data_IF_529930896214
#
_entry.id   IF_529930896214
#
_cell.length_a   1.000
_cell.length_b   1.000
_cell.length_c   1.000
_cell.angle_alpha   90.00
_cell.angle_beta   90.00
_cell.angle_gamma   90.00
#
_symmetry.space_group_name_H-M   'P 1'
#
loop_
_entity.id
_entity.type
_entity.pdbx_description
1 polymer ?
#
# COMPACT_ATOMS: atom_id res chain seq x y z
N UNK A 1 -22.04 -0.03 -0.63
CA UNK A 1 -21.12 1.08 -0.26
C UNK A 1 -19.83 0.81 -1.59
N UNK A 2 -20.27 1.77 -2.49
CA UNK A 2 -19.11 1.95 -3.19
C UNK A 2 -18.43 3.05 -2.65
N UNK A 3 -16.93 3.16 -2.95
CA UNK A 3 -15.63 3.85 -2.92
C UNK A 3 -15.67 3.82 -4.69
N UNK A 4 -16.28 5.10 -5.10
CA UNK A 4 -15.96 5.82 -6.32
C UNK A 4 -15.19 6.60 -5.61
N UNK A 5 -13.83 6.56 -6.45
CA UNK A 5 -12.97 7.61 -7.41
C UNK A 5 -13.16 8.97 -6.70
N UNK A 6 -13.99 9.97 -5.90
CA UNK A 6 -13.96 10.79 -5.66
C UNK A 6 -12.68 10.83 -4.76
N UNK A 7 -12.03 11.82 -4.34
CA UNK A 7 -11.12 12.68 -3.67
C UNK A 7 -10.27 12.19 -2.54
N UNK A 8 -9.52 11.44 -2.68
CA UNK A 8 -8.24 11.52 -1.70
C UNK A 8 -7.57 12.52 -1.20
N UNK A 9 -8.27 13.70 -1.52
CA UNK A 9 -7.97 15.21 -1.06
C UNK A 9 -7.19 15.16 0.03
N UNK A 10 -7.35 14.53 1.18
CA UNK A 10 -6.36 14.44 2.35
C UNK A 10 -6.27 13.80 3.34
N UNK A 11 -6.04 12.88 2.65
CA UNK A 11 -4.91 11.38 3.75
C UNK A 11 -4.67 11.66 5.09
N UNK A 12 -3.82 12.91 4.97
CA UNK A 12 -3.42 13.18 5.94
C UNK A 12 -4.20 13.47 7.25
N UNK A 13 -5.91 14.06 7.04
CA UNK A 13 -6.45 14.00 7.87
C UNK A 13 -7.67 12.71 8.15
N UNK A 14 -7.95 12.46 6.77
CA UNK A 14 -9.23 11.09 6.83
C UNK A 14 -8.83 9.61 7.60
N UNK A 15 -7.13 9.54 7.04
CA UNK A 15 -6.59 8.13 7.84
C UNK A 15 -5.81 7.97 9.01
N UNK A 16 -7.20 8.33 9.97
CA UNK A 16 -6.50 8.46 11.30
C UNK A 16 -6.43 7.08 12.04
N UNK A 17 -6.62 6.41 11.60
CA UNK A 17 -6.27 4.75 12.09
C UNK A 17 -4.73 4.33 11.77
N UNK A 18 -4.06 5.07 10.82
CA UNK A 18 -2.67 5.53 10.52
C UNK A 18 -1.90 6.35 11.35
N UNK A 19 -1.20 6.06 12.68
CA UNK A 19 -0.41 6.67 13.43
C UNK A 19 0.51 6.04 13.93
N UNK A 20 1.79 6.52 13.42
CA UNK A 20 2.25 7.99 12.51
C UNK A 20 2.04 8.18 11.25
N UNK A 21 2.02 8.72 10.47
CA UNK A 21 1.66 8.99 9.03
C UNK A 21 2.54 10.24 8.72
N UNK A 22 2.84 10.02 7.82
CA UNK A 22 3.64 11.02 6.59
C UNK A 22 3.41 11.44 5.17
N UNK A 23 3.51 12.21 4.66
CA UNK A 23 3.64 12.49 2.96
C UNK A 23 4.57 12.92 2.80
N UNK A 24 5.37 12.39 1.31
CA UNK A 24 6.52 12.86 0.41
C UNK A 24 6.90 13.10 -0.44
N UNK A 25 7.61 13.62 -1.26
CA UNK A 25 7.65 13.72 -2.92
C UNK A 25 9.10 12.72 -3.26
N UNK A 26 8.53 12.37 -4.00
CA UNK A 26 9.67 11.39 -4.69
C UNK A 26 9.58 11.76 -6.17
N UNK A 27 10.60 11.82 -7.06
CA UNK A 27 10.99 12.45 -8.39
C UNK A 27 10.17 11.61 -9.05
N UNK A 28 9.94 10.38 -8.86
CA UNK A 28 9.65 9.10 -9.85
C UNK A 28 8.17 9.40 -9.43
N UNK A 29 7.44 9.68 -8.76
CA UNK A 29 6.31 10.06 -8.55
C UNK A 29 5.22 11.23 -8.86
N UNK A 30 4.50 11.54 -9.84
CA UNK A 30 4.38 12.44 -10.25
C UNK A 30 2.94 13.30 -8.98
N UNK A 31 2.81 12.53 -7.88
CA UNK A 31 1.93 12.92 -7.00
C UNK A 31 2.74 12.53 -5.60
N UNK A 32 2.69 13.03 -4.34
CA UNK A 32 3.16 12.96 -3.35
C UNK A 32 2.72 11.12 -2.70
N UNK A 33 3.56 10.97 -2.48
CA UNK A 33 3.96 9.40 -1.52
C UNK A 33 3.39 9.75 -0.18
N UNK A 34 2.20 8.74 0.26
CA UNK A 34 1.29 8.89 1.70
C UNK A 34 1.69 7.84 1.86
N UNK A 35 2.51 7.91 3.38
CA UNK A 35 2.72 6.67 4.20
C UNK A 35 2.32 6.66 5.55
N UNK A 36 1.74 5.40 5.76
CA UNK A 36 1.24 5.20 7.64
C UNK A 36 1.34 3.88 8.13
N UNK A 37 1.68 3.87 9.50
CA UNK A 37 1.57 2.91 9.94
C UNK A 37 0.05 2.64 11.31
N UNK A 38 0.00 1.61 11.29
CA UNK A 38 -1.26 0.98 12.39
C UNK A 38 -0.19 0.74 13.24
N UNK A 39 -1.41 0.79 15.25
CA UNK A 39 -0.91 0.12 16.01
C UNK A 39 -0.32 -1.01 15.75
N UNK A 40 -0.97 -1.63 15.45
CA UNK A 40 -0.13 -3.16 15.20
C UNK A 40 0.95 -3.72 14.08
N UNK A 41 1.03 -2.47 13.95
CA UNK A 41 2.34 -2.86 12.98
C UNK A 41 2.38 -2.58 11.61
N UNK A 42 1.44 -2.89 11.14
CA UNK A 42 0.79 -3.21 10.01
C UNK A 42 0.94 -1.88 9.44
N UNK A 43 1.47 -1.27 7.90
CA UNK A 43 1.58 -0.75 7.16
C UNK A 43 1.24 0.06 5.73
N UNK A 44 1.17 0.78 5.48
CA UNK A 44 0.35 0.87 3.84
C UNK A 44 1.36 2.25 3.22
N UNK A 45 1.25 2.26 1.50
CA UNK A 45 2.03 2.92 0.98
C UNK A 45 0.90 3.24 0.09
N UNK A 46 0.79 4.82 -0.11
CA UNK A 46 -0.37 5.16 -1.28
C UNK A 46 0.21 6.05 -2.22
N UNK A 47 0.36 5.64 -3.62
CA UNK A 47 1.33 6.66 -4.97
C UNK A 47 0.17 7.63 -5.60
N UNK A 48 -0.01 8.26 -4.84
CA UNK A 48 -1.47 9.19 -5.64
C UNK A 48 -2.54 8.31 -5.28
N UNK A 49 -3.71 8.28 -6.04
CA UNK A 49 -5.04 7.80 -6.34
C UNK A 49 -4.13 5.89 -6.52
N UNK A 50 -3.75 6.05 -7.36
CA UNK A 50 -3.05 4.50 -7.55
C UNK A 50 -1.79 4.59 -8.07
N UNK A 51 -0.99 3.41 -7.43
CA UNK A 51 -1.16 2.27 -6.77
C UNK A 51 -1.46 2.63 -5.16
N UNK A 52 -2.25 1.20 -4.67
CA UNK A 52 -2.12 1.28 -3.39
C UNK A 52 -0.98 -0.06 -2.83
N UNK A 53 -0.74 -0.13 -1.95
CA UNK A 53 0.09 -0.97 -1.43
C UNK A 53 -0.26 -1.31 0.05
N UNK A 54 -0.93 -2.20 0.68
CA UNK A 54 -1.05 -2.40 2.38
C UNK A 54 -0.42 -3.75 2.41
N UNK A 55 0.08 -4.00 3.58
CA UNK A 55 1.17 -4.95 4.16
C UNK A 55 1.04 -5.57 5.81
N UNK A 56 1.32 -6.56 5.61
CA UNK A 56 1.05 -7.10 7.30
C UNK A 56 2.92 -6.24 7.84
N UNK A 57 3.21 -6.66 9.29
CA UNK A 57 4.72 -5.75 9.87
C UNK A 57 5.49 -6.75 9.67
N UNK A 58 5.37 -7.83 8.80
CA UNK A 58 6.70 -8.42 7.72
C UNK A 58 7.16 -7.81 6.51
N UNK A 59 6.11 -6.64 6.50
CA UNK A 59 6.06 -6.28 5.21
C UNK A 59 5.80 -7.14 3.80
N UNK A 60 4.81 -8.12 3.73
CA UNK A 60 3.99 -8.99 2.78
C UNK A 60 2.61 -8.31 2.96
N UNK A 61 2.96 -8.52 1.03
CA UNK A 61 1.41 -7.93 0.88
C UNK A 61 0.20 -8.22 1.06
N UNK A 62 -0.73 -8.20 1.74
CA UNK A 62 -1.98 -7.96 1.97
C UNK A 62 -3.28 -7.65 1.31
N UNK A 63 -2.95 -6.83 0.57
CA UNK A 63 -4.00 -6.43 0.18
C UNK A 63 -3.18 -4.77 -0.47
N UNK A 64 -4.17 -4.84 -2.27
CA UNK A 64 -3.93 -3.61 -3.09
C UNK A 64 -4.60 -3.10 -3.83
N UNK A 65 -4.22 -2.05 -3.93
CA UNK A 65 -5.38 -1.27 -5.56
C UNK A 65 -4.84 -0.81 -6.25
N UNK A 66 -4.88 -1.48 -7.70
CA UNK A 66 -4.38 -1.78 -8.56
C UNK A 66 -4.81 -1.74 -9.89
N UNK A 67 -4.60 -0.89 -10.79
CA UNK A 67 -5.21 -0.21 -11.89
C UNK A 67 -7.13 -0.52 -11.74
N UNK A 68 -7.38 0.60 -10.52
CA UNK A 68 -8.69 0.36 -10.62
C UNK A 68 -9.66 -0.96 -9.60
N UNK A 69 -8.60 -1.90 -9.41
CA UNK A 69 -9.19 -2.78 -8.97
C UNK A 69 -8.37 -2.92 -7.73
N UNK A 70 -9.59 -3.37 -6.92
CA UNK A 70 -9.30 -4.35 -5.38
C UNK A 70 -8.66 -5.80 -5.32
N UNK A 71 -7.52 -6.02 -4.89
CA UNK A 71 -6.66 -7.25 -4.23
C UNK A 71 -6.30 -7.60 -3.11
N UNK A 72 -6.60 -8.84 -2.69
CA UNK A 72 -6.53 -8.99 -1.03
C UNK A 72 -5.99 -10.65 -1.37
N UNK A 73 -4.85 -10.62 -0.29
CA UNK A 73 -3.98 -12.68 -0.42
C UNK A 73 -5.78 -13.38 -0.06
N UNK A 74 -5.05 -14.17 -0.46
CA UNK A 74 -5.03 -15.64 -0.33
C UNK A 74 -4.36 -16.09 0.41
N UNK A 75 -3.48 -15.91 0.95
CA UNK A 75 -1.63 -16.60 1.55
C UNK A 75 -1.30 -17.39 0.32
N UNK A 76 -1.84 -17.69 -1.06
CA UNK A 76 -0.81 -17.93 -1.92
C UNK A 76 -0.78 -17.51 -3.29
N UNK A 77 -1.60 -16.35 -3.64
CA UNK A 77 -2.28 -15.52 -4.48
C UNK A 77 -2.94 -14.47 -4.30
N UNK A 78 -3.05 -13.16 -5.16
CA UNK A 78 -3.90 -12.21 -4.92
C UNK A 78 -5.51 -12.56 -5.50
N UNK A 79 -6.01 -12.05 -4.81
CA UNK A 79 -8.29 -12.29 -5.33
C UNK A 79 -8.38 -11.29 -5.93
N UNK A 80 -8.79 -10.59 -6.69
CA UNK A 80 -9.10 -9.73 -7.31
C UNK A 80 -10.77 -9.72 -7.15
N UNK A 81 -11.21 -8.62 -6.35
CA UNK A 81 -12.31 -8.10 -5.95
C UNK A 81 -13.45 -7.45 -6.82
N UNK A 82 -14.53 -7.78 -7.74
CA UNK A 82 -15.14 -7.31 -8.38
C UNK A 82 -16.55 -7.05 -7.92
N UNK A 83 -17.02 -5.72 -7.61
CA UNK A 83 -18.20 -5.53 -7.30
C UNK A 83 -19.32 -5.51 -8.15
N UNK A 84 -19.87 -6.57 -8.67
CA UNK A 84 -20.82 -6.60 -9.74
C UNK A 84 -22.20 -6.02 -8.90
N UNK A 85 -23.40 -5.01 -9.44
CA UNK A 85 -24.11 -4.42 -8.82
C UNK A 85 -25.35 -5.36 -10.45
N UNK A 86 -26.57 -5.56 -9.99
CA UNK A 86 -27.43 -6.59 -10.50
C UNK A 86 -28.62 -5.46 -10.19
N UNK A 87 -29.96 -5.60 -10.66
CA UNK A 87 -31.22 -4.68 -10.44
C UNK A 87 -31.57 -4.71 -9.04
N UNK A 88 -31.27 -6.21 -8.38
CA UNK A 88 -31.85 -6.57 -6.98
C UNK A 88 -30.93 -6.55 -6.11
N UNK A 89 -29.80 -6.83 -6.43
CA UNK A 89 -28.45 -7.06 -5.42
C UNK A 89 -26.85 -6.46 -6.12
N UNK A 90 -26.17 -7.00 -4.96
CA UNK A 90 -24.60 -6.68 -5.50
C UNK A 90 -23.71 -7.95 -4.71
N UNK A 91 -23.40 -8.28 -5.86
CA UNK A 91 -22.41 -9.28 -5.73
C UNK A 91 -20.94 -9.53 -5.14
N UNK A 92 -20.18 -10.11 -4.94
CA UNK A 92 -19.06 -9.85 -4.74
C UNK A 92 -18.14 -10.77 -5.95
N UNK A 93 -17.83 -10.63 -6.56
CA UNK A 93 -17.10 -11.39 -7.43
C UNK A 93 -15.85 -11.36 -7.18
N UNK A 94 -14.97 -12.88 -7.42
CA UNK A 94 -13.88 -13.17 -6.93
C UNK A 94 -13.03 -13.86 -8.14
N UNK A 95 -11.75 -13.03 -8.26
CA UNK A 95 -10.98 -14.18 -9.49
C UNK A 95 -9.82 -14.09 -8.87
N UNK A 96 -8.91 -15.44 -8.57
CA UNK A 96 -7.88 -14.93 -8.07
C UNK A 96 -6.70 -15.43 -9.08
N UNK A 97 -5.69 -14.91 -9.23
CA UNK A 97 -4.58 -14.50 -9.70
C UNK A 97 -3.85 -15.48 -10.47
N UNK A 98 -3.53 -16.01 -11.73
CA UNK A 98 -2.57 -17.27 -12.20
C UNK A 98 -1.64 -16.84 -11.42
N UNK A 99 -0.15 -18.09 -11.35
CA UNK A 99 0.71 -17.85 -10.80
C UNK A 99 1.79 -16.55 -11.79
N UNK A 100 1.62 -16.34 -12.95
CA UNK A 100 2.10 -15.46 -13.99
C UNK A 100 1.34 -13.95 -13.41
N UNK A 101 0.32 -14.17 -13.61
CA UNK A 101 0.00 -12.63 -13.01
C UNK A 101 0.42 -12.05 -11.74
N UNK A 102 0.27 -13.14 -10.90
CA UNK A 102 0.58 -12.83 -9.33
C UNK A 102 2.76 -12.21 -9.49
N UNK A 103 3.54 -12.92 -10.38
CA UNK A 103 4.59 -12.54 -10.10
C UNK A 103 4.84 -11.68 -10.98
N UNK A 104 4.11 -10.62 -12.14
CA UNK A 104 4.17 -9.59 -12.22
C UNK A 104 3.32 -8.38 -11.54
N UNK A 105 3.01 -8.75 -10.55
CA UNK A 105 2.03 -7.77 -9.76
C UNK A 105 3.66 -7.58 -8.60
N UNK A 106 3.82 -8.54 -7.93
CA UNK A 106 5.12 -8.41 -6.77
C UNK A 106 6.08 -8.24 -7.94
N UNK A 107 6.47 -8.03 -8.77
CA UNK A 107 7.72 -7.65 -9.97
C UNK A 107 7.84 -5.98 -10.10
N UNK A 108 6.23 -5.48 -10.13
CA UNK A 108 5.93 -4.22 -10.68
C UNK A 108 6.06 -3.56 -8.96
N UNK A 109 5.47 -4.43 -8.15
CA UNK A 109 5.58 -3.69 -6.67
C UNK A 109 7.13 -3.82 -6.63
N UNK A 110 7.87 -4.73 -6.61
CA UNK A 110 9.60 -4.69 -6.00
C UNK A 110 10.15 -3.78 -6.97
N UNK A 111 10.44 -3.96 -8.29
CA UNK A 111 10.82 -2.27 -8.97
C UNK A 111 10.09 -1.17 -8.75
N UNK A 112 8.71 -0.36 -7.99
CA UNK A 112 8.54 0.48 -7.47
C UNK A 112 9.27 0.78 -6.32
N UNK A 113 9.25 -0.22 -5.19
CA UNK A 113 9.89 0.25 -3.97
C UNK A 113 11.85 0.17 -3.89
N UNK A 114 12.23 -0.31 -5.14
CA UNK A 114 13.57 0.07 -5.23
C UNK A 114 13.93 1.38 -5.85
N UNK A 115 12.61 1.72 -6.44
CA UNK A 115 13.15 3.03 -6.83
C UNK A 115 12.93 3.82 -5.98
N UNK A 116 12.11 3.47 -4.96
CA UNK A 116 11.64 4.48 -3.70
C UNK A 116 13.10 4.05 -2.89
N UNK A 117 13.35 3.36 -2.38
CA UNK A 117 14.79 3.00 -1.62
C UNK A 117 15.89 4.05 -1.92
N UNK A 118 16.33 3.82 -3.58
CA UNK A 118 16.97 4.27 -4.02
C UNK A 118 17.24 6.11 -3.61
N UNK A 119 15.99 6.58 -4.09
CA UNK A 119 15.90 8.12 -3.65
C UNK A 119 16.10 8.24 -1.96
N UNK A 120 15.70 7.27 -1.58
CA UNK A 120 15.95 7.16 0.30
C UNK A 120 17.55 7.38 0.36
N UNK A 121 18.15 6.80 -0.43
CA UNK A 121 19.54 7.21 0.08
C UNK A 121 20.00 8.87 0.41
N UNK A 122 19.28 9.67 -0.53
CA UNK A 122 19.91 11.11 -0.22
C UNK A 122 18.56 11.43 0.45
N UNK A 123 18.87 12.28 1.55
CA UNK A 123 17.75 12.96 2.38
C UNK A 123 17.75 14.07 1.75
N UNK A 124 18.32 14.82 0.73
CA UNK A 124 17.08 15.59 -0.02
C UNK A 124 16.54 15.70 -1.02
N UNK A 125 16.72 14.14 -1.28
CA UNK A 125 15.59 13.74 -2.28
C UNK A 125 14.02 13.57 -1.77
N UNK A 126 14.30 12.72 -0.45
CA UNK A 126 13.06 12.47 0.17
C UNK A 126 12.82 13.72 1.34
N UNK A 127 12.30 14.48 0.90
CA UNK A 127 11.81 15.98 1.87
C UNK A 127 10.29 15.14 2.83
N UNK A 128 10.02 14.85 3.72
CA UNK A 128 8.72 14.61 4.31
C UNK A 128 8.03 16.02 3.88
N UNK A 129 6.83 16.14 3.48
CA UNK A 129 5.84 17.61 3.10
C UNK A 129 4.77 17.69 4.04
N UNK A 130 4.64 16.45 4.70
CA UNK A 130 3.71 16.39 6.34
C UNK A 130 4.16 15.27 6.43
N UNK A 131 3.32 15.70 8.02
CA UNK A 131 3.84 14.34 9.13
C UNK A 131 3.17 14.29 10.24
N UNK A 132 2.32 13.28 10.93
CA UNK A 132 1.82 13.51 12.56
C UNK A 132 2.50 12.12 13.09
N UNK A 133 3.23 12.27 13.94
CA UNK A 133 4.02 11.81 14.88
C UNK A 133 4.49 12.44 16.06
N UNK A 134 4.52 11.24 17.07
CA UNK A 134 5.23 11.69 18.19
C UNK A 134 6.76 11.82 18.51
N UNK A 135 7.36 10.87 17.23
CA UNK A 135 8.57 10.90 17.20
C UNK A 135 9.16 12.31 16.26
N UNK A 136 10.21 12.28 16.11
CA UNK A 136 11.81 13.53 15.25
C UNK A 136 10.91 12.88 13.76
N UNK A 137 11.19 13.52 12.96
CA UNK A 137 11.30 13.72 11.03
C UNK A 137 12.28 12.55 11.00
N UNK A 138 13.35 12.77 11.12
CA UNK A 138 14.34 11.96 11.21
C UNK A 138 14.22 10.22 11.55
N UNK A 139 13.64 10.11 13.08
CA UNK A 139 12.90 8.66 13.33
C UNK A 139 12.18 8.44 12.23
N UNK A 140 11.46 9.10 11.81
CA UNK A 140 9.61 8.60 11.11
C UNK A 140 10.45 7.96 9.91
N UNK A 141 11.66 8.57 9.04
CA UNK A 141 12.46 8.50 7.76
C UNK A 141 13.12 7.50 8.08
N UNK A 142 13.51 7.06 8.98
CA UNK A 142 14.34 5.79 9.75
C UNK A 142 13.54 4.77 9.22
N UNK A 143 12.19 4.92 10.27
CA UNK A 143 10.96 4.51 10.24
C UNK A 143 10.15 3.67 8.91
N UNK A 144 10.39 4.87 8.00
CA UNK A 144 10.11 4.17 6.59
C UNK A 144 10.93 3.73 5.70
N UNK A 145 12.22 3.74 5.81
CA UNK A 145 13.33 3.54 5.41
C UNK A 145 13.22 2.10 5.57
N UNK A 146 13.04 1.33 6.88
CA UNK A 146 12.98 -0.10 7.53
C UNK A 146 12.24 -0.58 6.33
N UNK A 147 10.65 -0.22 6.89
CA UNK A 147 9.65 -0.74 5.97
C UNK A 147 9.93 -0.65 4.52
N UNK A 148 10.46 0.06 3.48
CA UNK A 148 10.73 -0.30 2.04
C UNK A 148 11.56 -1.49 2.24
N UNK A 149 12.49 -1.64 3.31
CA UNK A 149 13.37 -2.60 3.10
C UNK A 149 12.58 -3.52 3.55
N UNK A 150 12.07 -3.99 4.39
CA UNK A 150 10.87 -5.09 4.74
C UNK A 150 10.22 -5.47 2.99
N UNK A 151 9.78 -4.56 2.78
CA UNK A 151 9.14 -4.83 1.31
C UNK A 151 9.99 -5.62 0.62
N UNK A 152 11.20 -4.82 0.19
CA UNK A 152 11.84 -5.60 -0.46
C UNK A 152 12.42 -6.85 -0.08
N UNK A 153 12.40 -7.32 0.92
CA UNK A 153 13.14 -8.84 1.26
C UNK A 153 11.95 -9.84 1.49
N UNK A 154 10.42 -9.24 1.34
CA UNK A 154 9.64 -9.75 1.21
C UNK A 154 8.63 -9.93 0.14
N UNK A 155 9.38 -9.09 -0.63
CA UNK A 155 8.54 -8.73 -2.10
C UNK A 155 7.80 -10.36 -3.49
N UNK A 156 8.58 -11.22 -2.95
CA UNK A 156 8.06 -12.64 -3.10
C UNK A 156 7.12 -13.37 -2.20
N UNK A 157 6.88 -12.67 -1.33
CA UNK A 157 5.69 -13.15 0.23
C UNK A 157 4.18 -12.81 -0.09
N UNK A 158 3.72 -13.26 0.31
CA UNK A 158 2.47 -12.63 0.78
C UNK A 158 2.22 -13.09 2.13
N UNK A 159 0.89 -12.38 2.74
CA UNK A 159 0.81 -12.29 3.85
C UNK A 159 -0.34 -13.28 3.80
N UNK A 160 -0.43 -13.99 5.70
CA UNK A 160 -1.27 -14.77 5.61
C UNK A 160 -2.69 -14.72 5.15
N UNK A 161 -3.36 -15.76 4.66
CA UNK A 161 -4.84 -15.63 4.00
C UNK A 161 -5.76 -14.63 5.36
N UNK A 162 -6.33 -13.81 4.61
CA UNK A 162 -7.05 -12.48 5.40
C UNK A 162 -8.71 -13.66 5.29
N UNK A 163 -9.02 -13.88 6.48
CA UNK A 163 -10.45 -14.48 6.90
C UNK A 163 -11.50 -13.98 6.54
N UNK A 164 -12.78 -14.52 5.82
CA UNK A 164 -13.24 -13.45 5.48
C UNK A 164 -14.65 -13.64 6.50
N UNK A 165 -15.10 -12.63 6.99
CA UNK A 165 -16.37 -12.69 8.23
C UNK A 165 -17.33 -13.68 7.81
N UNK A 166 -17.35 -14.49 8.60
CA UNK A 166 -18.59 -15.66 8.69
C UNK A 166 -19.72 -14.86 8.76
#
# INVERSE_FOLDING_TARGET
>A
MALHEQDREDLMREAIALYPRAEFQVTQEAEPVFWGQKRSGQFSFYFGGDPVYQFDEQGHLRRAYLDGHLYRTQGNTLARLTKVRTADASTLERYDLTQAELEEVLHRMADRFTRLQTELADPDRFPLTEYLADSTEQELREQIQVQITLVLQGATQLAPRIRGKR
#
